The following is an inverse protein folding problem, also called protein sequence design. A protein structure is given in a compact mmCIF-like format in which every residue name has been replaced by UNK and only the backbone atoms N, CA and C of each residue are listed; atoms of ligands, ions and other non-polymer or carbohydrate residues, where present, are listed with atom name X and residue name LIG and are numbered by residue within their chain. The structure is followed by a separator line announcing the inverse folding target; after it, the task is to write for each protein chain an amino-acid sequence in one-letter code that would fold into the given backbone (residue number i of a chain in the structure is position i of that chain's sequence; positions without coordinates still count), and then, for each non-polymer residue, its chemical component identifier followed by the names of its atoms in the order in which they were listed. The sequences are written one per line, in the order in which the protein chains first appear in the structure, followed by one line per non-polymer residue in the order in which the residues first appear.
data_IF_821074589613
#
_entry.id   IF_821074589613
#
_cell.length_a   1.000
_cell.length_b   1.000
_cell.length_c   1.000
_cell.angle_alpha   90.00
_cell.angle_beta   90.00
_cell.angle_gamma   90.00
#
_symmetry.space_group_name_H-M   'P 1'
#
loop_
_entity.id
_entity.type
_entity.pdbx_description
1 polymer ?
#
# COMPACT_ATOMS: atom_id res chain seq x y z
N UNK A 1 2.53 -53.44 17.02
CA UNK A 1 2.84 -52.51 18.07
C UNK A 1 4.29 -51.87 17.43
N UNK A 2 4.65 -51.20 16.97
CA UNK A 2 5.78 -50.95 16.53
C UNK A 2 5.83 -48.71 17.01
N UNK A 3 6.28 -48.87 17.83
CA UNK A 3 6.43 -47.09 18.29
C UNK A 3 7.79 -46.72 17.56
N UNK A 4 7.46 -45.56 16.54
CA UNK A 4 8.13 -44.78 15.77
C UNK A 4 9.07 -44.04 16.73
N UNK A 5 10.29 -43.83 17.00
CA UNK A 5 10.89 -43.08 17.75
C UNK A 5 10.87 -42.33 16.58
N UNK A 6 10.12 -41.11 16.74
CA UNK A 6 10.05 -39.26 16.51
C UNK A 6 11.31 -38.84 17.17
N UNK A 7 12.39 -39.21 16.85
CA UNK A 7 13.66 -38.70 17.35
C UNK A 7 13.30 -37.28 16.79
N UNK A 8 13.09 -36.40 17.76
CA UNK A 8 12.77 -35.27 17.74
C UNK A 8 14.52 -34.68 18.39
N UNK A 9 14.76 -33.91 16.61
CA UNK A 9 15.87 -33.12 16.38
C UNK A 9 15.76 -31.58 17.37
N UNK A 10 15.79 -31.60 18.80
CA UNK A 10 16.22 -30.77 19.29
C UNK A 10 17.17 -30.03 19.17
N UNK A 11 17.46 -29.16 18.33
CA UNK A 11 18.63 -28.04 18.20
C UNK A 11 18.14 -27.26 18.74
N UNK A 12 18.70 -27.03 19.71
CA UNK A 12 18.85 -25.85 20.69
C UNK A 12 18.96 -24.60 19.83
N UNK A 13 17.67 -23.97 19.39
CA UNK A 13 17.85 -22.58 18.58
C UNK A 13 17.15 -21.33 19.20
N UNK A 14 17.13 -21.36 20.37
CA UNK A 14 16.61 -20.40 21.07
C UNK A 14 17.00 -19.23 20.54
N UNK A 15 17.79 -18.48 19.31
CA UNK A 15 17.91 -17.75 18.41
C UNK A 15 17.01 -17.56 17.62
N UNK A 16 16.60 -19.06 16.60
CA UNK A 16 15.71 -18.74 15.38
C UNK A 16 14.41 -17.98 15.47
N UNK A 17 14.36 -17.49 14.38
CA UNK A 17 13.05 -16.17 13.77
C UNK A 17 12.20 -17.49 13.12
N UNK A 18 10.87 -17.77 13.77
CA UNK A 18 9.60 -18.09 13.19
C UNK A 18 9.08 -17.65 12.08
N UNK A 19 9.50 -17.64 10.63
CA UNK A 19 8.44 -16.68 9.48
C UNK A 19 7.57 -16.96 9.59
N UNK A 20 6.20 -15.85 9.63
CA UNK A 20 5.16 -16.13 9.57
C UNK A 20 4.69 -15.70 8.53
N UNK A 21 5.33 -14.15 7.95
CA UNK A 21 4.80 -13.81 6.82
C UNK A 21 6.22 -12.85 6.31
N UNK A 22 6.42 -12.79 4.88
CA UNK A 22 7.25 -11.83 4.21
C UNK A 22 6.04 -10.71 2.93
N UNK A 23 7.38 -9.28 3.09
CA UNK A 23 6.61 -8.56 1.74
C UNK A 23 7.56 -8.04 1.30
N UNK A 24 7.50 -7.70 0.26
CA UNK A 24 8.38 -6.66 -0.53
C UNK A 24 8.71 -4.84 -0.31
N UNK A 25 9.47 -4.80 0.17
CA UNK A 25 10.01 -3.30 0.09
C UNK A 25 10.77 -2.16 -1.12
N UNK A 26 10.55 -3.03 -2.36
CA UNK A 26 10.66 -2.16 -3.53
C UNK A 26 10.09 -0.48 -3.94
N UNK A 27 10.99 0.01 -4.66
CA UNK A 27 9.70 0.85 -6.14
C UNK A 27 8.95 0.84 -6.42
N UNK A 28 8.88 -0.45 -6.73
CA UNK A 28 7.43 -0.84 -7.61
C UNK A 28 6.32 -1.76 -6.52
N UNK A 29 6.64 -1.82 -5.39
CA UNK A 29 5.46 -2.89 -4.50
C UNK A 29 6.39 -2.71 -2.65
N UNK A 30 5.78 -1.98 -2.40
CA UNK A 30 5.89 -1.87 -0.82
C UNK A 30 4.27 -1.96 -0.05
N UNK A 31 4.52 -2.21 1.00
CA UNK A 31 2.85 -1.41 2.06
C UNK A 31 2.91 0.04 2.23
N UNK A 32 1.82 0.31 1.37
CA UNK A 32 1.31 1.79 1.56
C UNK A 32 1.11 2.20 2.74
N UNK A 33 0.57 1.31 3.74
CA UNK A 33 0.35 1.93 5.37
C UNK A 33 1.81 2.50 5.59
N UNK A 34 2.95 2.32 5.05
CA UNK A 34 4.39 2.73 5.72
C UNK A 34 4.58 4.43 5.34
N UNK A 35 4.37 4.85 3.99
CA UNK A 35 4.61 5.90 3.34
C UNK A 35 3.64 5.97 1.98
N UNK A 36 3.70 7.52 1.72
CA UNK A 36 3.07 7.79 0.04
C UNK A 36 4.08 7.21 -1.06
N UNK A 37 5.53 7.17 -0.56
CA UNK A 37 6.46 6.81 -1.60
C UNK A 37 7.40 5.49 -0.96
N UNK A 38 8.11 5.11 -1.83
CA UNK A 38 9.04 4.21 -0.96
C UNK A 38 10.06 4.89 -0.12
N UNK A 39 10.68 6.01 -0.80
CA UNK A 39 11.98 6.80 0.08
C UNK A 39 10.95 6.67 1.55
N UNK A 40 9.72 7.00 1.89
CA UNK A 40 8.86 7.47 3.12
C UNK A 40 8.94 5.99 3.60
N UNK A 41 8.39 4.93 3.31
CA UNK A 41 8.11 3.53 3.66
C UNK A 41 9.41 2.97 4.22
N UNK A 42 10.74 3.37 3.48
CA UNK A 42 12.38 3.31 4.04
C UNK A 42 12.67 4.08 5.38
N UNK A 43 11.86 5.15 5.47
CA UNK A 43 12.69 6.15 6.41
C UNK A 43 11.58 5.38 7.55
N UNK A 44 10.62 5.07 7.67
CA UNK A 44 9.43 4.77 8.35
C UNK A 44 9.82 3.26 8.98
N UNK A 45 10.80 2.61 8.53
CA UNK A 45 11.86 1.60 9.42
C UNK A 45 13.23 1.71 9.29
N UNK A 46 13.83 3.93 9.21
CA UNK A 46 15.00 3.67 9.31
C UNK A 46 15.90 3.41 8.51
N UNK A 47 15.86 2.99 7.15
CA UNK A 47 16.05 2.66 5.86
C UNK A 47 16.27 4.03 5.25
N UNK A 48 17.83 3.32 4.59
CA UNK A 48 18.62 4.40 3.20
C UNK A 48 17.09 3.63 2.05
N UNK A 49 17.01 4.65 1.16
CA UNK A 49 16.15 3.92 0.14
C UNK A 49 17.55 2.96 -1.34
N UNK A 50 17.32 1.99 -1.54
CA UNK A 50 17.86 1.06 -2.50
C UNK A 50 17.42 0.99 -3.47
N UNK A 51 18.34 0.99 -4.86
CA UNK A 51 16.90 1.20 -5.74
C UNK A 51 16.83 -0.23 -6.43
N UNK A 52 17.26 -1.50 -5.85
CA UNK A 52 16.24 -3.06 -6.03
C UNK A 52 15.77 -3.07 -4.54
N UNK A 53 15.63 -2.27 -3.81
CA UNK A 53 14.26 -2.62 -2.74
C UNK A 53 15.19 -3.46 -1.47
N UNK A 54 14.37 -3.61 -0.70
CA UNK A 54 14.50 -4.94 0.50
C UNK A 54 13.44 -6.04 0.24
N UNK A 55 13.74 -7.00 0.99
CA UNK A 55 12.43 -7.97 1.47
C UNK A 55 12.44 -7.97 2.96
N UNK A 56 11.43 -7.72 3.88
CA UNK A 56 10.72 -8.00 5.16
C UNK A 56 10.26 -9.12 5.41
N UNK A 57 11.06 -9.76 6.28
CA UNK A 57 10.56 -11.19 6.99
C UNK A 57 10.00 -11.02 8.24
N UNK A 58 8.60 -11.12 8.20
CA UNK A 58 8.22 -10.68 9.92
C UNK A 58 7.72 -11.92 10.42
N UNK A 59 8.26 -12.40 11.86
CA UNK A 59 8.55 -13.08 12.64
C UNK A 59 8.90 -13.20 13.96
N UNK A 60 8.39 -14.70 14.44
CA UNK A 60 8.96 -14.31 16.31
C UNK A 60 10.19 -15.45 16.38
N UNK A 61 10.76 -14.57 17.87
CA UNK A 61 11.77 -16.00 17.76
C UNK A 61 11.07 -17.00 18.74
N UNK A 62 11.69 -17.90 19.58
CA UNK A 62 11.59 -19.05 20.29
C UNK A 62 10.26 -18.49 22.03
N UNK A 63 10.87 -17.58 22.00
CA UNK A 63 10.69 -16.87 23.34
C UNK A 63 8.99 -16.33 23.20
N UNK A 64 8.57 -15.95 21.69
CA UNK A 64 7.38 -15.39 21.39
C UNK A 64 7.70 -13.75 20.71
N UNK A 65 8.70 -13.15 21.20
CA UNK A 65 9.27 -11.40 20.51
C UNK A 65 9.40 -11.31 19.38
N UNK A 66 8.66 -10.44 18.92
CA UNK A 66 8.51 -9.77 17.63
C UNK A 66 9.50 -9.37 16.85
N UNK A 67 10.30 -10.04 15.69
CA UNK A 67 11.25 -9.01 15.05
C UNK A 67 10.46 -9.18 13.10
N UNK A 68 11.18 -7.79 12.46
CA UNK A 68 11.42 -7.64 11.34
C UNK A 68 13.13 -7.77 10.65
N UNK A 69 13.11 -8.89 9.98
CA UNK A 69 14.18 -9.06 9.35
C UNK A 69 13.73 -8.64 8.32
N UNK A 70 14.96 -7.43 8.04
CA UNK A 70 15.36 -6.60 6.64
C UNK A 70 16.64 -7.39 5.67
N UNK A 71 16.45 -7.92 4.72
CA UNK A 71 17.01 -8.34 3.78
C UNK A 71 17.05 -7.18 2.62
N UNK A 72 18.39 -7.68 1.78
CA UNK A 72 19.07 -7.08 0.54
C UNK A 72 18.71 -7.79 -0.56
N UNK A 73 18.38 -9.08 -0.49
CA UNK A 73 17.97 -10.20 -1.50
C UNK A 73 16.33 -10.54 -1.69
N UNK A 74 15.99 -9.06 -2.61
CA UNK A 74 14.70 -9.48 -2.76
C UNK A 74 14.01 -10.57 -3.56
N UNK A 75 14.64 -10.88 -4.39
CA UNK A 75 14.89 -12.09 -4.95
C UNK A 75 14.77 -13.64 -4.35
N UNK A 76 15.03 -13.62 -3.31
CA UNK A 76 14.97 -14.88 -2.28
C UNK A 76 13.36 -14.22 -1.70
N UNK A 77 13.21 -13.40 -1.28
CA UNK A 77 11.64 -13.11 -0.78
C UNK A 77 10.56 -13.03 -1.81
N UNK A 78 10.85 -12.66 -2.96
CA UNK A 78 10.04 -12.40 -3.57
C UNK A 78 9.82 -13.68 -4.27
N UNK A 79 10.53 -15.40 -4.29
CA UNK A 79 10.68 -16.38 -4.02
C UNK A 79 9.68 -17.58 -3.41
N UNK A 80 9.88 -16.81 -2.15
CA UNK A 80 9.15 -17.31 -1.27
C UNK A 80 7.07 -16.58 -1.39
N UNK A 81 7.22 -15.99 -1.35
CA UNK A 81 5.90 -14.99 -1.22
C UNK A 81 5.07 -15.84 -2.60
N UNK A 82 5.61 -15.64 -3.85
CA UNK A 82 5.43 -16.12 -5.17
C UNK A 82 5.30 -17.99 -4.90
N UNK A 83 5.50 -18.65 -3.75
CA UNK A 83 5.59 -20.11 -3.83
C UNK A 83 3.93 -20.45 -2.82
N UNK A 84 4.35 -19.24 -1.26
CA UNK A 84 3.09 -19.48 -0.59
C UNK A 84 2.04 -19.24 -1.52
N UNK A 85 1.73 -17.80 -2.45
CA UNK A 85 0.47 -17.56 -3.05
C UNK A 85 -0.06 -18.65 -3.89
N UNK A 86 0.82 -19.29 -4.60
CA UNK A 86 0.30 -20.52 -5.48
C UNK A 86 0.12 -22.00 -4.31
N UNK A 87 0.42 -21.84 -3.19
CA UNK A 87 -0.41 -22.82 -2.20
C UNK A 87 0.77 -23.70 -1.88
N UNK A 88 2.08 -23.49 -2.25
CA UNK A 88 3.18 -24.73 -2.27
C UNK A 88 4.35 -24.22 -0.63
N UNK A 89 4.75 -25.11 -0.34
CA UNK A 89 5.42 -24.89 1.14
C UNK A 89 6.88 -24.35 0.58
N UNK A 90 7.58 -23.25 0.97
CA UNK A 90 8.96 -22.58 1.16
C UNK A 90 9.30 -22.16 2.08
N UNK A 91 10.62 -22.88 2.66
CA UNK A 91 11.67 -22.60 3.59
C UNK A 91 12.26 -20.96 3.64
N UNK A 92 11.70 -19.99 4.11
CA UNK A 92 12.23 -18.58 3.89
C UNK A 92 13.20 -18.83 5.15
N UNK A 93 14.79 -19.21 4.85
CA UNK A 93 15.76 -18.87 5.60
C UNK A 93 17.06 -17.83 4.89
N UNK A 94 17.12 -16.85 5.58
CA UNK A 94 17.90 -15.33 5.11
C UNK A 94 19.42 -15.75 5.33
N UNK A 95 20.31 -15.85 4.21
CA UNK A 95 21.76 -15.81 4.59
C UNK A 95 22.25 -14.59 5.59
N UNK A 96 23.09 -14.54 6.73
CA UNK A 96 23.15 -13.66 7.65
C UNK A 96 24.03 -12.96 6.77
N UNK A 97 24.57 -13.11 5.39
CA UNK A 97 25.09 -11.85 4.58
C UNK A 97 23.93 -11.02 4.03
N UNK A 98 22.81 -11.64 3.80
CA UNK A 98 22.54 -10.17 2.86
C UNK A 98 21.22 -9.87 4.40
N UNK A 99 21.09 -10.25 5.18
CA UNK A 99 20.47 -9.32 6.44
C UNK A 99 21.16 -8.21 6.90
N UNK A 100 20.28 -7.30 6.75
CA UNK A 100 20.61 -5.34 6.16
C UNK A 100 20.46 -5.50 8.09
N UNK A 101 19.51 -5.75 8.38
CA UNK A 101 18.96 -4.72 10.22
C UNK A 101 18.02 -6.41 10.36
N UNK A 102 17.46 -6.25 12.03
CA UNK A 102 16.83 -7.07 12.80
C UNK A 102 16.32 -6.32 13.42
N UNK A 103 15.22 -5.53 13.21
CA UNK A 103 14.29 -4.43 13.63
C UNK A 103 13.35 -5.10 14.59
N UNK A 104 12.98 -4.66 16.25
CA UNK A 104 12.35 -4.83 17.36
C UNK A 104 10.59 -4.55 16.84
N UNK A 105 9.89 -5.54 16.78
CA UNK A 105 8.26 -5.17 16.54
C UNK A 105 8.17 -5.40 15.38
N UNK A 106 6.43 -5.19 14.84
CA UNK A 106 6.32 -5.65 13.52
C UNK A 106 5.65 -4.37 13.14
N UNK A 107 6.23 -3.99 11.41
CA UNK A 107 5.58 -2.79 11.07
C UNK A 107 4.16 -2.73 10.80
N UNK A 108 4.13 -3.99 10.35
CA UNK A 108 2.64 -4.25 9.75
C UNK A 108 1.86 -5.18 11.10
N UNK A 109 0.32 -5.32 11.00
CA UNK A 109 -0.57 -6.10 11.52
C UNK A 109 -0.58 -7.24 11.33
N UNK A 110 -0.06 -8.17 12.25
CA UNK A 110 0.24 -9.56 11.58
C UNK A 110 -0.48 -10.22 12.88
N UNK A 111 -1.60 -11.33 12.22
CA UNK A 111 -2.76 -12.02 12.87
C UNK A 111 -2.36 -13.12 13.39
N UNK A 112 -1.37 -13.68 12.94
CA UNK A 112 -0.66 -14.97 13.25
C UNK A 112 0.06 -15.38 14.29
N UNK A 113 0.62 -16.32 14.65
CA UNK A 113 1.69 -16.43 15.43
C UNK A 113 2.25 -17.98 15.41
N UNK A 114 3.30 -18.41 16.09
CA UNK A 114 3.76 -19.21 15.53
C UNK A 114 3.56 -20.24 16.33
N UNK A 115 3.04 -21.88 16.04
CA UNK A 115 2.67 -22.76 16.35
C UNK A 115 3.45 -23.19 17.80
N UNK A 116 3.33 -23.53 18.84
CA UNK A 116 4.19 -23.75 19.65
C UNK A 116 5.43 -22.97 20.79
N UNK A 117 5.27 -21.91 20.34
CA UNK A 117 5.87 -20.64 20.84
C UNK A 117 4.88 -19.56 22.03
N UNK A 118 5.60 -18.81 22.48
CA UNK A 118 4.52 -17.90 23.46
C UNK A 118 3.57 -16.91 22.41
N UNK A 119 2.83 -16.29 22.48
CA UNK A 119 1.83 -15.09 22.30
C UNK A 119 3.06 -13.85 22.02
N UNK A 120 2.86 -13.54 20.39
CA UNK A 120 3.76 -12.33 20.06
C UNK A 120 3.67 -11.48 20.94
N UNK A 121 4.59 -10.74 21.30
CA UNK A 121 5.14 -9.43 22.51
C UNK A 121 6.27 -8.66 22.13
N UNK A 122 6.32 -7.67 22.64
CA UNK A 122 7.40 -6.67 22.14
C UNK A 122 8.99 -7.26 22.89
N UNK A 123 9.72 -7.58 22.22
CA UNK A 123 10.91 -7.77 22.59
C UNK A 123 11.40 -6.60 23.85
N UNK A 124 12.21 -7.13 25.11
CA UNK A 124 12.73 -6.38 26.34
C UNK A 124 13.70 -4.93 25.24
N UNK A 125 13.44 -3.77 25.94
CA UNK A 125 13.92 -2.22 25.64
C UNK A 125 15.54 -2.71 26.03
N UNK A 126 16.39 -3.50 26.90
CA UNK A 126 17.37 -3.73 26.72
C UNK A 126 18.31 -4.92 25.78
N UNK A 127 17.42 -5.15 25.02
CA UNK A 127 17.91 -5.89 24.14
C UNK A 127 18.05 -5.28 22.74
N UNK A 128 17.38 -4.46 22.43
CA UNK A 128 17.19 -3.43 21.41
C UNK A 128 17.83 -1.86 21.47
N UNK A 129 18.45 -1.11 20.38
CA UNK A 129 18.45 0.24 20.68
C UNK A 129 17.56 1.32 19.96
N UNK A 130 16.10 0.67 19.96
CA UNK A 130 15.23 1.33 18.74
C UNK A 130 14.23 0.98 20.32
N UNK A 131 13.11 1.86 20.16
CA UNK A 131 12.17 0.95 20.25
C UNK A 131 11.39 0.11 19.15
N UNK A 132 10.53 -1.08 19.51
CA UNK A 132 10.03 -1.79 18.36
C UNK A 132 8.66 -0.99 17.62
N UNK A 133 8.93 -1.11 16.18
CA UNK A 133 7.83 -0.98 15.32
C UNK A 133 6.89 -1.20 16.06
N UNK A 134 5.55 -0.88 15.64
CA UNK A 134 4.35 -0.53 15.46
C UNK A 134 3.79 0.01 14.14
N UNK A 135 2.99 -1.39 13.28
CA UNK A 135 2.23 -0.49 12.81
C UNK A 135 1.49 0.77 12.82
N UNK A 136 1.11 1.67 11.74
CA UNK A 136 0.56 2.97 12.00
C UNK A 136 -0.73 2.81 12.31
N UNK A 137 -1.18 3.67 12.97
CA UNK A 137 -2.64 4.02 13.78
C UNK A 137 -3.77 3.99 12.97
N UNK A 138 -4.73 3.24 12.33
CA UNK A 138 -5.79 2.86 11.35
C UNK A 138 -6.98 3.30 11.96
N UNK A 139 -7.20 3.19 13.39
CA UNK A 139 -8.34 3.30 14.05
C UNK A 139 -8.92 4.57 13.77
N UNK A 140 -8.24 5.71 13.72
CA UNK A 140 -8.83 7.03 13.02
C UNK A 140 -7.82 7.26 11.87
N UNK A 141 -9.09 8.30 11.02
CA UNK A 141 -8.81 8.88 10.37
C UNK A 141 -7.39 9.68 10.20
N UNK A 142 -6.65 8.95 9.14
CA UNK A 142 -5.20 9.98 8.59
C UNK A 142 -4.67 9.08 7.33
N UNK A 143 -3.61 9.33 7.32
CA UNK A 143 -2.88 9.24 6.03
C UNK A 143 -2.81 8.00 5.90
N UNK A 144 -2.50 7.06 6.55
CA UNK A 144 -2.19 5.50 6.58
C UNK A 144 -3.31 5.01 6.32
N UNK A 145 -5.05 5.50 6.56
CA UNK A 145 -5.88 4.82 6.74
C UNK A 145 -6.40 4.90 5.49
N UNK A 146 -6.36 6.71 4.66
CA UNK A 146 -6.46 6.91 3.30
C UNK A 146 -5.76 5.88 2.77
N UNK A 147 -4.06 5.78 2.33
CA UNK A 147 -3.60 4.72 1.94
C UNK A 147 -4.15 3.76 1.59
N UNK A 148 -4.53 3.17 3.32
CA UNK A 148 -5.23 1.42 2.85
C UNK A 148 -6.47 2.06 2.44
N UNK A 149 -7.65 2.67 2.21
CA UNK A 149 -8.77 2.64 1.61
C UNK A 149 -8.68 2.98 -0.23
N UNK A 150 -7.25 3.65 -0.30
CA UNK A 150 -7.25 3.77 -1.46
C UNK A 150 -6.43 1.83 -2.45
N UNK A 151 -5.74 1.35 -1.37
CA UNK A 151 -5.29 0.14 -1.80
C UNK A 151 -6.49 -0.95 -2.02
N UNK A 152 -7.55 -1.26 -1.01
CA UNK A 152 -8.91 -1.70 -0.49
C UNK A 152 -9.35 -1.16 -1.67
N UNK A 153 -9.77 0.20 -2.57
CA UNK A 153 -10.48 0.21 -4.14
C UNK A 153 -9.65 -0.11 -4.93
N UNK A 154 -8.52 -0.38 -4.85
CA UNK A 154 -7.67 -0.71 -5.97
C UNK A 154 -7.90 -2.49 -6.21
N UNK A 155 -7.67 -3.30 -4.77
CA UNK A 155 -8.11 -4.58 -5.12
C UNK A 155 -9.72 -5.16 -5.11
N UNK A 156 -10.95 -4.06 -4.67
CA UNK A 156 -12.11 -4.29 -4.76
C UNK A 156 -12.46 -3.64 -5.93
N UNK A 157 -11.39 -3.50 -7.16
CA UNK A 157 -11.98 -2.01 -7.91
C UNK A 157 -13.46 -2.55 -8.85
N UNK A 158 -13.79 -3.91 -8.83
CA UNK A 158 -15.26 -4.09 -9.57
C UNK A 158 -16.77 -3.68 -8.76
N UNK A 159 -16.04 -3.97 -7.52
CA UNK A 159 -17.01 -3.81 -6.40
C UNK A 159 -17.70 -2.18 -6.62
N UNK A 160 -16.37 -1.45 -6.37
CA UNK A 160 -16.36 0.08 -6.16
C UNK A 160 -17.17 0.56 -7.14
N UNK A 161 -16.76 -0.04 -8.63
CA UNK A 161 -17.21 0.92 -9.87
C UNK A 161 -18.08 0.64 -9.69
N UNK A 162 -19.04 -0.96 -9.62
CA UNK A 162 -20.51 -0.92 -9.63
C UNK A 162 -21.59 -0.01 -9.05
N UNK A 163 -20.65 0.54 -7.74
CA UNK A 163 -21.32 1.47 -6.99
C UNK A 163 -22.10 3.10 -7.84
N UNK A 164 -21.36 3.54 -8.36
CA UNK A 164 -20.60 4.71 -8.95
C UNK A 164 -21.92 4.99 -10.58
N UNK A 165 -22.72 5.60 -10.66
CA UNK A 165 -23.41 5.93 -11.77
C UNK A 165 -23.14 7.43 -12.26
N UNK A 166 -23.55 7.81 -13.72
CA UNK A 166 -22.79 9.15 -13.92
C UNK A 166 -23.05 10.45 -13.26
N UNK A 167 -24.28 10.43 -12.78
CA UNK A 167 -24.03 11.53 -11.86
C UNK A 167 -23.33 11.91 -10.54
N UNK A 168 -22.55 10.44 -10.28
CA UNK A 168 -21.89 11.24 -8.86
C UNK A 168 -20.24 11.74 -9.64
N UNK A 169 -19.69 12.15 -10.37
CA UNK A 169 -18.67 12.21 -11.11
C UNK A 169 -18.50 13.69 -11.14
N UNK A 170 -17.62 14.02 -10.14
CA UNK A 170 -17.31 15.18 -10.54
C UNK A 170 -16.62 16.03 -11.60
N UNK A 171 -17.87 16.78 -12.22
CA UNK A 171 -18.19 17.39 -13.12
C UNK A 171 -17.22 18.45 -13.53
N UNK A 172 -16.37 18.65 -14.69
CA UNK A 172 -15.50 20.28 -15.07
C UNK A 172 -16.57 20.68 -16.09
N UNK A 173 -16.47 22.02 -15.39
CA UNK A 173 -16.59 23.17 -15.54
C UNK A 173 -16.07 23.99 -17.01
N UNK A 174 -16.09 23.93 -18.55
CA UNK A 174 -15.33 24.83 -19.70
C UNK A 174 -17.31 25.47 -19.69
N UNK A 175 -16.97 26.62 -20.06
CA UNK A 175 -17.90 28.12 -19.96
C UNK A 175 -19.05 27.79 -21.71
N UNK A 176 -20.02 28.65 -22.36
CA UNK A 176 -20.33 29.15 -21.67
C UNK A 176 -21.96 29.40 -21.83
N UNK A 177 -22.41 30.39 -21.39
CA UNK A 177 -23.96 31.23 -21.65
C UNK A 177 -25.01 30.64 -22.59
N UNK A 178 -26.09 29.97 -21.77
CA UNK A 178 -27.86 30.47 -22.52
C UNK A 178 -28.09 30.46 -21.02
N UNK A 179 -28.75 31.91 -21.28
CA UNK A 179 -30.39 32.06 -19.66
C UNK A 179 -31.65 31.32 -20.03
N UNK A 180 -32.18 31.34 -18.98
CA UNK A 180 -33.75 31.32 -18.42
C UNK A 180 -34.51 30.14 -19.31
N UNK A 181 -35.61 29.53 -18.37
CA UNK A 181 -35.81 29.75 -17.49
C UNK A 181 -36.54 28.16 -17.27
N UNK A 182 -37.09 28.14 -15.98
CA UNK A 182 -38.42 27.48 -14.68
C UNK A 182 -37.84 26.13 -14.07
N UNK A 183 -38.80 25.66 -12.87
CA UNK A 183 -38.94 25.30 -12.45
C UNK A 183 -37.89 24.55 -10.93
N UNK A 184 -38.25 25.30 -10.08
CA UNK A 184 -38.23 24.32 -8.37
C UNK A 184 -37.83 23.03 -8.06
N UNK A 185 -36.53 22.98 -8.00
CA UNK A 185 -36.84 22.14 -6.48
C UNK A 185 -35.28 21.94 -5.45
N UNK A 186 -35.72 22.06 -4.37
CA UNK A 186 -34.92 21.99 -3.60
C UNK A 186 -33.27 22.06 -3.25
N UNK A 187 -32.87 23.09 -3.46
CA UNK A 187 -31.22 22.82 -2.97
C UNK A 187 -31.24 22.49 -1.71
N UNK A 188 -30.27 20.94 -1.11
CA UNK A 188 -29.89 20.73 -0.42
C UNK A 188 -28.46 20.22 -0.57
N UNK A 189 -27.54 20.97 -1.06
CA UNK A 189 -25.84 20.64 -1.81
C UNK A 189 -25.12 21.27 -1.44
N UNK A 190 -24.98 22.03 -0.80
CA UNK A 190 -24.62 24.00 -0.94
C UNK A 190 -23.04 24.61 -0.26
N UNK A 191 -22.69 23.02 0.14
CA UNK A 191 -20.71 23.91 0.42
C UNK A 191 -19.71 22.86 0.07
N UNK A 192 -20.15 21.55 0.52
CA UNK A 192 -19.47 20.31 0.69
C UNK A 192 -19.29 20.09 -0.74
N UNK A 193 -19.95 20.13 -1.84
CA UNK A 193 -19.77 19.70 -2.96
C UNK A 193 -18.83 20.75 -4.06
N UNK A 194 -18.72 22.06 -3.44
CA UNK A 194 -18.18 22.94 -3.92
C UNK A 194 -16.40 22.70 -3.47
N UNK A 195 -16.02 22.61 -2.08
CA UNK A 195 -14.86 22.40 -1.92
C UNK A 195 -14.26 20.51 -2.26
N UNK A 196 -14.82 19.64 -2.07
CA UNK A 196 -14.49 18.31 -3.02
C UNK A 196 -14.13 18.63 -4.80
N UNK A 197 -15.12 19.20 -5.32
CA UNK A 197 -14.52 19.81 -6.31
C UNK A 197 -12.92 20.50 -6.66
N UNK A 198 -12.76 21.25 -5.91
CA UNK A 198 -11.92 21.89 -5.26
C UNK A 198 -10.33 20.90 -5.07
N UNK A 199 -10.95 20.27 -4.24
CA UNK A 199 -9.71 19.31 -4.13
C UNK A 199 -9.44 18.35 -4.81
N UNK A 200 -10.57 17.78 -5.74
CA UNK A 200 -10.06 16.79 -7.19
C UNK A 200 -9.06 17.99 -8.13
N UNK A 201 -9.92 19.00 -8.32
CA UNK A 201 -9.49 19.73 -9.23
C UNK A 201 -7.36 19.83 -9.01
N UNK A 202 -7.60 20.50 -7.41
CA UNK A 202 -5.63 20.48 -6.79
C UNK A 202 -4.91 19.19 -7.34
N UNK A 203 -5.54 17.77 -6.92
CA UNK A 203 -5.27 16.56 -7.34
C UNK A 203 -4.93 16.62 -8.42
N UNK A 204 -5.20 17.02 -9.38
CA UNK A 204 -5.85 16.13 -10.68
C UNK A 204 -4.45 17.21 -11.67
N UNK A 205 -4.34 18.51 -11.02
CA UNK A 205 -3.31 19.13 -11.40
C UNK A 205 -1.71 18.94 -10.49
N UNK A 206 -1.71 18.69 -9.36
CA UNK A 206 -0.92 17.76 -8.62
C UNK A 206 -0.12 16.80 -9.48
N UNK A 207 -1.58 15.70 -9.94
CA UNK A 207 -0.70 14.40 -10.52
C UNK A 207 -0.20 14.50 -11.88
N UNK A 208 -0.99 15.41 -12.56
CA UNK A 208 -0.05 15.94 -13.79
C UNK A 208 1.33 16.64 -14.22
N UNK A 209 1.23 17.34 -12.43
CA UNK A 209 2.86 17.95 -12.59
C UNK A 209 4.31 16.63 -12.00
N UNK A 210 3.33 15.65 -11.66
CA UNK A 210 4.50 14.49 -11.68
C UNK A 210 4.94 14.27 -13.20
N UNK A 211 4.21 13.92 -14.31
CA UNK A 211 4.85 13.97 -15.51
C UNK A 211 5.95 14.77 -16.10
N UNK A 212 5.89 16.75 -15.53
CA UNK A 212 6.93 17.51 -16.01
C UNK A 212 8.01 17.12 -15.00
N UNK A 213 7.80 17.06 -13.64
CA UNK A 213 8.85 16.68 -12.59
C UNK A 213 8.04 15.38 -11.94
N UNK A 214 9.30 14.40 -12.07
CA UNK A 214 9.14 13.32 -11.32
C UNK A 214 8.81 13.01 -10.59
N UNK A 215 8.26 12.67 -9.36
CA UNK A 215 7.97 12.60 -7.96
C UNK A 215 9.23 11.20 -7.39
N UNK A 216 9.49 11.27 -5.99
CA UNK A 216 9.88 9.77 -5.49
C UNK A 216 9.25 8.88 -6.38
N UNK A 217 10.35 7.54 -6.31
CA UNK A 217 10.01 6.61 -6.32
C UNK A 217 9.10 5.82 -5.46
N UNK A 218 7.75 5.03 -6.67
CA UNK A 218 6.88 4.58 -6.17
C UNK A 218 5.62 5.46 -5.40
N UNK A 219 5.71 6.43 -5.73
CA UNK A 219 4.67 7.39 -5.65
C UNK A 219 3.68 7.41 -6.48
N UNK A 220 4.48 7.12 -7.79
CA UNK A 220 3.23 6.29 -9.21
C UNK A 220 3.51 5.02 -9.25
N UNK A 221 2.67 3.71 -9.10
CA UNK A 221 2.10 2.50 -9.17
C UNK A 221 1.73 1.74 -10.54
N UNK A 222 1.68 1.39 -11.00
CA UNK A 222 1.16 0.53 -12.26
C UNK A 222 1.42 -1.03 -12.11
N UNK A 223 0.02 -1.61 -11.87
CA UNK A 223 -0.49 -2.96 -11.50
C UNK A 223 -1.15 -3.77 -13.03
N UNK A 224 -1.27 -4.67 -13.47
CA UNK A 224 -2.28 -5.42 -14.31
C UNK A 224 -3.73 -5.19 -13.85
N UNK A 225 -3.99 -5.08 -14.47
CA UNK A 225 -5.81 -5.03 -14.47
C UNK A 225 -6.77 -6.24 -15.86
N UNK A 226 -7.46 -6.33 -15.20
CA UNK A 226 -8.36 -6.74 -16.67
C UNK A 226 -7.94 -6.48 -17.99
N UNK A 227 -7.79 -7.22 -19.00
CA UNK A 227 -7.69 -7.22 -20.19
C UNK A 227 -6.30 -6.39 -20.44
N UNK A 228 -6.19 -5.56 -21.29
CA UNK A 228 -4.98 -4.57 -21.84
C UNK A 228 -5.18 -3.16 -20.44
N UNK A 229 -5.87 -3.14 -19.98
CA UNK A 229 -6.21 -2.12 -18.73
C UNK A 229 -5.27 -2.22 -17.39
N UNK A 230 -4.78 -0.99 -17.03
CA UNK A 230 -3.96 -1.35 -15.74
C UNK A 230 -4.67 -0.34 -14.64
N UNK A 231 -4.43 -0.87 -13.46
CA UNK A 231 -4.64 -0.20 -12.39
C UNK A 231 -3.46 1.14 -12.11
N UNK A 232 -3.27 2.02 -12.22
CA UNK A 232 -2.57 3.00 -11.19
C UNK A 232 -2.97 3.33 -9.85
N UNK A 233 -1.72 3.58 -9.27
CA UNK A 233 -1.92 4.48 -7.85
C UNK A 233 -1.53 5.19 -7.48
N UNK A 234 -1.97 6.62 -7.36
CA UNK A 234 -0.86 7.55 -7.65
C UNK A 234 -0.86 8.23 -5.68
N UNK A 235 0.20 8.99 -5.66
CA UNK A 235 0.03 9.25 -4.33
C UNK A 235 0.62 10.85 -4.14
N UNK A 236 0.01 11.56 -2.87
CA UNK A 236 0.81 13.17 -3.13
C UNK A 236 0.37 13.49 -1.56
N UNK A 237 1.31 14.69 -1.39
CA UNK A 237 0.83 15.35 0.46
C UNK A 237 -1.32 15.18 0.55
N UNK A 238 -1.55 14.66 1.33
CA UNK A 238 -2.93 14.81 1.65
C UNK A 238 -3.49 13.93 0.78
N UNK A 239 -3.08 13.34 -0.10
CA UNK A 239 -4.23 12.80 -0.81
C UNK A 239 -3.84 11.39 -1.50
N UNK A 240 -4.81 10.39 -2.16
CA UNK A 240 -4.24 9.28 -2.66
C UNK A 240 -5.46 9.46 -3.80
N UNK A 241 -4.96 8.75 -4.98
CA UNK A 241 -5.72 8.34 -6.14
C UNK A 241 -5.37 7.14 -7.17
N UNK A 242 -6.48 6.58 -7.50
CA UNK A 242 -6.92 4.70 -7.58
C UNK A 242 -7.19 4.82 -9.65
N UNK A 243 -6.62 4.37 -10.04
CA UNK A 243 -7.07 4.80 -11.38
C UNK A 243 -7.34 3.68 -12.24
N UNK A 244 -8.41 3.57 -12.94
CA UNK A 244 -7.87 2.09 -14.38
C UNK A 244 -7.88 3.36 -15.98
N UNK A 245 -6.77 2.61 -16.29
CA UNK A 245 -6.24 3.04 -17.89
C UNK A 245 -7.69 3.63 -18.98
N UNK A 246 -8.21 2.36 -19.10
CA UNK A 246 -9.29 2.21 -19.49
C UNK A 246 -11.06 2.47 -18.92
N UNK A 247 -10.96 2.90 -17.78
CA UNK A 247 -11.93 3.63 -16.62
C UNK A 247 -12.14 5.03 -16.46
N UNK A 248 -12.00 5.49 -15.17
CA UNK A 248 -12.36 6.25 -13.75
C UNK A 248 -11.12 6.51 -13.25
N UNK A 249 -11.14 7.67 -11.90
CA UNK A 249 -10.14 7.77 -11.10
C UNK A 249 -10.98 7.49 -9.65
N UNK A 250 -10.81 7.28 -8.52
CA UNK A 250 -11.08 7.44 -7.52
C UNK A 250 -10.34 8.36 -7.05
N UNK A 251 -10.58 9.79 -5.61
CA UNK A 251 -9.88 10.13 -5.34
C UNK A 251 -10.22 10.39 -3.93
N UNK A 252 -9.07 10.01 -2.67
CA UNK A 252 -9.30 10.29 -1.23
C UNK A 252 -8.59 11.34 -1.19
N UNK A 253 -9.08 12.12 0.05
CA UNK A 253 -8.07 13.55 0.66
C UNK A 253 -8.24 13.19 2.18
N UNK A 254 -7.34 13.64 2.41
CA UNK A 254 -7.18 13.76 4.31
C UNK A 254 -8.37 15.05 4.39
N UNK A 255 -8.37 15.92 4.49
CA UNK A 255 -9.48 17.04 4.36
C UNK A 255 -10.72 16.36 4.73
N UNK A 256 -11.15 15.58 3.75
CA UNK A 256 -12.42 14.75 3.84
C UNK A 256 -12.35 13.08 4.33
N UNK A 257 -12.48 13.30 5.07
CA UNK A 257 -11.88 11.34 5.96
C UNK A 257 -12.57 11.03 5.43
N UNK A 258 -13.06 9.70 5.10
CA UNK A 258 -14.47 8.68 4.80
C UNK A 258 -15.18 9.02 3.20
N UNK A 259 -14.48 9.95 2.74
CA UNK A 259 -14.92 10.22 1.30
C UNK A 259 -14.07 9.50 0.43
N UNK A 260 -14.94 9.45 -0.73
CA UNK A 260 -13.99 8.34 -1.83
C UNK A 260 -14.64 9.30 -3.21
N UNK A 261 -13.97 10.26 -3.83
CA UNK A 261 -14.60 11.08 -4.71
C UNK A 261 -14.52 10.21 -6.05
N UNK A 262 -15.38 10.16 -6.82
CA UNK A 262 -15.02 9.47 -8.09
C UNK A 262 -14.95 10.47 -9.04
N UNK A 263 -14.09 10.38 -10.35
CA UNK A 263 -13.38 11.34 -11.46
C UNK A 263 -14.10 10.98 -12.53
N UNK A 264 -15.07 11.03 -13.27
CA UNK A 264 -15.44 10.73 -14.38
C UNK A 264 -13.92 10.70 -15.64
N UNK A 265 -14.14 10.03 -16.99
CA UNK A 265 -13.45 9.83 -17.46
C UNK A 265 -12.52 11.25 -18.20
N UNK A 266 -13.74 12.05 -18.93
CA UNK A 266 -13.98 13.16 -19.26
C UNK A 266 -12.61 13.39 -20.25
N UNK A 267 -12.32 14.34 -21.32
CA UNK A 267 -11.28 14.42 -22.48
C UNK A 267 -9.74 14.35 -21.78
N UNK A 268 -9.66 14.91 -20.42
CA UNK A 268 -8.52 14.77 -19.79
C UNK A 268 -7.83 13.79 -19.34
N UNK A 269 -8.55 13.02 -18.81
CA UNK A 269 -8.10 11.72 -17.91
C UNK A 269 -7.25 11.11 -18.24
N UNK A 270 -7.91 10.64 -19.81
CA UNK A 270 -7.52 9.21 -20.62
C UNK A 270 -5.72 9.84 -20.50
N UNK A 271 -5.44 10.84 -21.25
CA UNK A 271 -4.58 11.52 -21.35
C UNK A 271 -3.17 11.65 -20.21
N UNK A 272 -3.69 11.90 -19.18
CA UNK A 272 -3.27 11.83 -18.18
C UNK A 272 -2.62 10.55 -16.97
N UNK A 273 -3.70 9.46 -17.19
CA UNK A 273 -3.39 8.38 -16.71
C UNK A 273 -2.40 7.57 -17.62
N UNK A 274 -2.78 7.60 -19.25
CA UNK A 274 -1.63 7.48 -20.22
C UNK A 274 -0.17 7.95 -20.01
N UNK A 275 -0.04 9.03 -19.49
CA UNK A 275 1.52 9.52 -18.99
C UNK A 275 1.93 8.98 -17.59
N UNK A 276 1.13 9.28 -16.60
CA UNK A 276 1.28 8.12 -15.41
C UNK A 276 1.38 6.71 -15.14
N UNK A 277 0.78 6.07 -16.24
CA UNK A 277 1.62 5.07 -16.70
C UNK A 277 2.84 4.20 -16.97
N UNK A 278 3.35 5.43 -18.24
CA UNK A 278 4.49 4.96 -18.60
C UNK A 278 5.39 5.48 -17.82
N UNK A 279 5.44 7.08 -16.79
CA UNK A 279 6.21 6.99 -15.74
C UNK A 279 6.15 6.05 -14.75
N UNK A 280 5.20 5.23 -14.37
CA UNK A 280 5.28 4.35 -12.97
C UNK A 280 6.20 3.21 -13.38
N UNK A 281 6.85 2.97 -11.67
CA UNK A 281 7.47 2.05 -11.63
C UNK A 281 7.09 0.97 -11.85
N UNK A 282 7.38 -0.01 -12.38
CA UNK A 282 7.13 -1.42 -12.82
C UNK A 282 7.92 -2.69 -12.05
N UNK A 283 7.16 -3.49 -11.28
CA UNK A 283 7.99 -5.12 -11.24
C UNK A 283 8.84 -5.66 -12.01
N UNK A 284 9.55 -5.29 -11.66
CA UNK A 284 11.05 -6.59 -12.64
C UNK A 284 10.11 -7.87 -13.07
#
# INVERSE_FOLDING_TARGET
MAGTDDDAVVTGDDDALYVLTAVLLTPAKFPSVLGDDYPEACAALGLAPLADGYGLVIGQDSDGARWTVVIDDVSLVAVAIASWDCGMEYDLSPDERTVVAALPGWPLAVAVAAPGVPAPHDPEPELTERPPLCPPDTASWGPAQRRLGADEIALQWAIWREQIDDGDFAAPKDGEASAEEDGRDEAEDGEGGSESRGGVRRVLAEARSYVETPPPLGRVRSSFATGDARTLRADGPGWSMVARTDDIAFVLLDEEPGEVLPVGRGPELPGLLEALDKMAVRPS
#
